data_IF_095218472279
#
_entry.id   IF_095218472279
#
_cell.length_a   1.000
_cell.length_b   1.000
_cell.length_c   1.000
_cell.angle_alpha   90.00
_cell.angle_beta   90.00
_cell.angle_gamma   90.00
#
_symmetry.space_group_name_H-M   'P 1'
#
loop_
_entity.id
_entity.type
_entity.pdbx_description
1 polymer ?
#
# COMPACT_ATOMS: atom_id res chain seq x y z
N UNK A 1 42.32 16.02 16.63
CA UNK A 1 41.11 16.71 16.40
C UNK A 1 41.23 16.58 14.47
N UNK A 2 40.60 16.19 13.82
CA UNK A 2 40.59 16.18 12.31
C UNK A 2 39.73 15.08 11.87
N UNK A 3 38.51 14.72 12.07
CA UNK A 3 37.85 13.33 11.00
C UNK A 3 36.51 13.35 10.81
N UNK A 4 35.60 14.72 10.63
CA UNK A 4 34.73 14.78 10.35
C UNK A 4 33.98 14.53 9.00
N UNK A 5 34.79 15.98 7.81
CA UNK A 5 34.67 16.40 6.88
C UNK A 5 34.92 14.91 5.87
N UNK A 6 35.89 13.92 5.99
CA UNK A 6 35.61 12.83 5.30
C UNK A 6 34.43 11.91 5.01
N UNK A 7 33.64 11.57 6.54
CA UNK A 7 32.53 10.70 6.52
C UNK A 7 31.11 11.46 5.55
N UNK A 8 31.51 13.12 5.25
CA UNK A 8 30.00 13.29 4.86
C UNK A 8 30.50 13.46 3.28
N UNK A 9 31.27 13.36 2.88
CA UNK A 9 32.29 13.04 1.44
C UNK A 9 31.14 11.72 0.90
N UNK A 10 31.69 10.56 1.65
CA UNK A 10 31.61 9.37 1.38
C UNK A 10 30.09 8.78 1.24
N UNK A 11 28.98 9.36 2.34
CA UNK A 11 27.90 9.27 2.24
C UNK A 11 27.14 10.34 0.95
N UNK A 12 27.69 10.89 0.44
CA UNK A 12 27.02 11.85 -0.80
C UNK A 12 27.07 10.90 -1.71
N UNK A 13 28.66 10.03 -1.92
CA UNK A 13 29.05 9.33 -2.78
C UNK A 13 28.23 7.89 -2.83
N UNK A 14 27.95 7.37 -1.55
CA UNK A 14 27.06 6.19 -1.44
C UNK A 14 26.04 6.00 -1.81
N UNK A 15 25.36 7.32 -1.89
CA UNK A 15 23.89 8.02 -2.65
C UNK A 15 23.84 7.94 -3.85
N UNK A 16 24.57 8.43 -4.12
CA UNK A 16 24.50 8.49 -6.11
C UNK A 16 24.88 6.99 -6.52
N UNK A 17 25.40 6.49 -5.60
CA UNK A 17 25.30 4.58 -6.31
C UNK A 17 23.48 4.11 -5.92
N UNK A 18 23.70 4.05 -4.58
CA UNK A 18 22.72 3.26 -3.92
C UNK A 18 21.03 3.70 -4.97
N UNK A 19 21.11 5.06 -5.64
CA UNK A 19 19.42 5.37 -5.88
C UNK A 19 19.85 4.46 -7.72
N UNK A 20 20.72 4.63 -8.25
CA UNK A 20 20.49 3.79 -9.71
C UNK A 20 20.60 2.46 -9.53
N UNK A 21 21.46 1.87 -8.14
CA UNK A 21 20.82 0.60 -8.20
C UNK A 21 19.90 0.08 -7.05
N UNK A 22 19.05 0.87 -7.14
CA UNK A 22 17.75 0.37 -6.83
C UNK A 22 16.77 0.41 -7.65
N UNK A 23 16.70 1.43 -8.32
CA UNK A 23 16.02 1.77 -9.53
C UNK A 23 16.50 0.56 -10.06
N UNK A 24 17.52 -0.14 -10.83
CA UNK A 24 17.99 -1.01 -11.71
C UNK A 24 17.29 -2.06 -11.16
N UNK A 25 17.55 -2.73 -9.69
CA UNK A 25 16.77 -3.72 -9.06
C UNK A 25 15.59 -3.54 -8.90
N UNK A 26 14.75 -2.32 -9.08
CA UNK A 26 12.96 -2.41 -9.23
C UNK A 26 12.78 -2.68 -10.83
N UNK A 27 13.46 -2.35 -11.53
CA UNK A 27 13.46 -2.42 -13.50
C UNK A 27 13.60 -4.13 -13.38
N UNK A 28 14.72 -4.41 -12.87
CA UNK A 28 14.78 -6.35 -12.75
C UNK A 28 13.70 -6.86 -12.40
N UNK A 29 13.60 -6.91 -10.85
CA UNK A 29 12.07 -7.23 -10.38
C UNK A 29 11.06 -7.22 -11.05
N UNK A 30 10.97 -5.60 -11.39
CA UNK A 30 9.50 -5.68 -12.58
C UNK A 30 9.67 -6.74 -13.50
N UNK A 31 10.66 -6.54 -14.24
CA UNK A 31 11.01 -7.82 -15.88
C UNK A 31 10.45 -9.18 -15.36
N UNK A 32 11.23 -9.20 -13.70
CA UNK A 32 11.46 -10.90 -13.76
C UNK A 32 9.88 -11.32 -13.02
N UNK A 33 9.14 -10.48 -12.67
CA UNK A 33 7.65 -10.66 -11.96
C UNK A 33 6.65 -10.76 -13.38
N UNK A 34 7.37 -10.16 -14.29
CA UNK A 34 6.39 -10.35 -15.51
C UNK A 34 6.99 -12.10 -16.10
N UNK A 35 7.97 -11.90 -16.05
CA UNK A 35 8.26 -13.06 -16.85
C UNK A 35 8.27 -14.08 -16.19
N UNK A 36 8.53 -14.44 -14.91
CA UNK A 36 8.69 -15.73 -14.54
C UNK A 36 6.81 -15.91 -13.74
N UNK A 37 6.20 -16.70 -15.17
CA UNK A 37 4.94 -16.75 -14.68
C UNK A 37 4.42 -17.84 -13.53
N UNK A 38 3.87 -17.46 -12.23
CA UNK A 38 3.43 -18.23 -11.53
C UNK A 38 2.01 -17.51 -11.60
N UNK A 39 1.58 -18.85 -12.10
CA UNK A 39 -0.41 -18.66 -12.21
C UNK A 39 -0.22 -19.30 -13.47
N UNK A 40 -1.83 -19.38 -13.93
CA UNK A 40 -2.74 -20.34 -14.52
C UNK A 40 -1.87 -20.46 -16.16
N UNK A 41 -1.21 -19.33 -16.86
CA UNK A 41 -0.91 -19.29 -17.96
C UNK A 41 1.02 -19.59 -17.69
N UNK A 42 1.51 -20.18 -17.74
CA UNK A 42 3.04 -20.48 -18.04
C UNK A 42 3.55 -19.63 -19.19
N UNK A 43 4.22 -18.54 -19.19
CA UNK A 43 4.45 -17.19 -20.77
C UNK A 43 6.13 -17.92 -20.20
N UNK A 44 6.98 -17.88 -21.53
CA UNK A 44 8.56 -17.68 -21.71
C UNK A 44 8.75 -16.40 -22.03
N UNK A 45 9.93 -15.93 -21.51
CA UNK A 45 10.53 -14.64 -21.42
C UNK A 45 10.63 -13.93 -22.35
N UNK A 46 10.59 -14.76 -23.40
CA UNK A 46 10.51 -14.71 -25.07
C UNK A 46 8.93 -14.21 -25.64
N UNK A 47 8.20 -15.15 -25.40
CA UNK A 47 6.83 -14.41 -25.40
C UNK A 47 6.41 -13.38 -24.78
N UNK A 48 6.43 -12.75 -23.16
CA UNK A 48 6.37 -11.86 -22.25
C UNK A 48 7.45 -10.73 -23.12
N UNK A 49 8.31 -10.91 -23.94
CA UNK A 49 9.07 -9.52 -24.54
C UNK A 49 8.20 -9.72 -25.84
N UNK A 50 8.25 -10.40 -26.81
CA UNK A 50 7.01 -10.07 -27.95
C UNK A 50 5.57 -9.48 -27.50
N UNK A 51 4.80 -9.95 -26.26
CA UNK A 51 3.56 -9.12 -26.23
C UNK A 51 3.99 -7.36 -25.71
N UNK A 52 4.90 -7.25 -25.46
CA UNK A 52 5.39 -5.98 -24.71
C UNK A 52 5.73 -4.96 -26.26
N UNK A 53 6.15 -5.57 -27.04
CA UNK A 53 7.27 -4.87 -27.90
C UNK A 53 6.35 -5.28 -29.48
N UNK A 54 5.77 -6.00 -29.70
CA UNK A 54 5.51 -6.53 -31.06
C UNK A 54 4.01 -7.32 -30.96
N UNK A 55 2.98 -6.37 -30.65
CA UNK A 55 1.73 -6.73 -30.12
C UNK A 55 1.04 -7.27 -31.49
N UNK A 56 1.56 -7.17 -33.14
CA UNK A 56 0.88 -7.58 -33.90
C UNK A 56 1.24 -9.58 -34.20
N UNK A 57 2.53 -9.87 -33.82
CA UNK A 57 2.79 -11.12 -33.33
C UNK A 57 2.60 -12.19 -32.35
N UNK A 58 2.21 -11.13 -31.24
CA UNK A 58 1.71 -11.97 -30.23
C UNK A 58 0.17 -12.34 -30.08
N UNK A 59 -0.12 -13.50 -29.45
CA UNK A 59 -0.97 -14.29 -29.36
C UNK A 59 -2.41 -13.38 -28.20
N UNK A 60 -3.99 -13.18 -28.23
CA UNK A 60 -4.30 -12.29 -27.62
C UNK A 60 -3.84 -13.00 -25.85
N UNK A 61 -3.71 -14.05 -25.54
CA UNK A 61 -3.66 -14.18 -24.18
C UNK A 61 -2.49 -14.19 -23.57
N UNK A 62 -1.40 -14.45 -24.59
CA UNK A 62 -0.14 -14.03 -24.07
C UNK A 62 -0.31 -12.19 -23.70
N UNK A 63 -0.77 -11.03 -24.96
CA UNK A 63 -1.14 -10.15 -24.18
C UNK A 63 -1.98 -9.52 -23.10
N UNK A 64 -2.92 -10.33 -22.82
CA UNK A 64 -3.75 -10.28 -21.98
C UNK A 64 -2.70 -10.60 -20.16
N UNK A 65 -2.40 -11.82 -20.22
CA UNK A 65 -1.80 -12.41 -19.46
C UNK A 65 -0.35 -11.39 -18.95
N UNK A 66 0.49 -10.67 -19.53
CA UNK A 66 1.34 -10.21 -19.39
C UNK A 66 0.79 -8.82 -19.46
N UNK A 67 -0.29 -8.27 -19.65
CA UNK A 67 -0.42 -6.66 -19.15
C UNK A 67 -1.49 -6.93 -18.12
N UNK A 68 -1.80 -8.30 -17.31
CA UNK A 68 -2.12 -8.52 -15.62
C UNK A 68 -0.88 -8.46 -14.85
N UNK A 69 0.19 -9.03 -15.73
CA UNK A 69 1.24 -9.15 -14.41
C UNK A 69 1.86 -7.74 -14.60
N UNK A 70 1.82 -7.34 -15.58
CA UNK A 70 2.66 -5.74 -15.32
C UNK A 70 1.94 -5.06 -14.68
N UNK A 71 0.69 -5.00 -14.70
CA UNK A 71 -0.33 -4.05 -13.72
C UNK A 71 -0.15 -4.46 -11.98
N UNK A 72 -0.40 -5.70 -11.99
CA UNK A 72 0.28 -6.44 -10.78
C UNK A 72 1.78 -6.02 -10.28
N UNK A 73 2.87 -5.91 -10.92
CA UNK A 73 4.08 -5.58 -10.63
C UNK A 73 3.92 -4.21 -9.96
N UNK A 74 3.60 -3.18 -11.10
CA UNK A 74 3.98 -2.00 -11.25
C UNK A 74 2.80 -1.77 -9.85
N UNK A 75 1.92 -2.29 -9.14
CA UNK A 75 0.99 -2.12 -8.01
C UNK A 75 2.06 -2.64 -6.78
N UNK A 76 2.32 -3.30 -7.05
CA UNK A 76 3.11 -3.43 -5.65
C UNK A 76 4.71 -3.05 -5.68
N UNK A 77 5.42 -2.56 -6.78
CA UNK A 77 5.78 -1.66 -6.68
C UNK A 77 5.75 -0.47 -6.18
N UNK A 78 4.54 0.06 -6.51
CA UNK A 78 3.71 1.26 -6.21
C UNK A 78 3.28 1.25 -4.49
N UNK A 79 2.31 0.66 -4.50
CA UNK A 79 2.18 0.18 -2.91
C UNK A 79 4.01 0.07 -2.08
N UNK A 80 4.45 -0.77 -2.03
CA UNK A 80 6.03 -0.90 -1.48
C UNK A 80 6.86 0.81 -1.32
N UNK A 81 6.74 1.19 -2.42
CA UNK A 81 7.42 3.06 -2.36
C UNK A 81 6.34 3.61 -1.48
N UNK A 82 5.20 3.32 -1.67
CA UNK A 82 4.07 3.98 -0.72
C UNK A 82 4.05 4.04 1.06
N UNK A 83 4.22 2.74 1.27
CA UNK A 83 5.06 1.97 2.54
C UNK A 83 5.95 2.75 3.09
N UNK A 84 7.09 2.68 2.16
CA UNK A 84 8.37 2.71 2.92
C UNK A 84 8.41 4.22 3.07
N UNK A 85 8.24 5.19 2.10
CA UNK A 85 8.00 6.65 2.03
C UNK A 85 7.45 7.05 3.49
N UNK A 86 6.15 6.38 3.75
CA UNK A 86 5.23 6.48 5.08
C UNK A 86 5.74 6.07 6.16
N UNK A 87 6.78 5.20 6.23
CA UNK A 87 7.58 4.34 7.54
C UNK A 87 9.14 5.69 7.93
N UNK A 88 9.28 6.02 6.56
CA UNK A 88 10.28 6.60 6.99
C UNK A 88 9.56 8.18 7.63
N UNK A 89 8.95 8.34 7.25
CA UNK A 89 8.27 9.99 7.74
C UNK A 89 7.69 9.60 9.30
N UNK A 90 7.31 8.31 9.58
CA UNK A 90 7.05 7.92 10.77
C UNK A 90 7.92 7.61 11.74
N UNK A 91 9.18 7.61 11.32
CA UNK A 91 9.97 6.56 11.90
C UNK A 91 10.41 8.29 12.70
N UNK A 92 10.47 9.15 11.54
CA UNK A 92 11.18 10.61 12.08
C UNK A 92 10.63 11.67 12.88
N UNK A 93 8.78 11.42 12.47
CA UNK A 93 8.42 11.86 13.31
C UNK A 93 8.47 11.26 14.88
N UNK A 94 7.94 10.04 14.99
CA UNK A 94 8.27 9.55 16.74
C UNK A 94 9.21 9.30 16.76
N UNK A 95 10.72 9.66 16.11
CA UNK A 95 11.88 9.42 16.51
C UNK A 95 12.43 8.13 17.12
N UNK A 96 11.48 7.10 16.50
CA UNK A 96 11.68 5.43 17.10
C UNK A 96 12.02 5.19 15.30
N UNK A 97 13.03 4.02 15.43
CA UNK A 97 13.71 3.74 13.94
C UNK A 97 12.44 1.97 13.82
N UNK A 98 11.82 1.91 15.41
CA UNK A 98 10.73 0.74 14.92
C UNK A 98 9.29 1.60 14.78
N UNK A 99 8.97 2.41 14.56
CA UNK A 99 8.03 3.13 13.89
C UNK A 99 7.61 2.55 12.67
N UNK A 100 6.10 2.11 12.50
CA UNK A 100 5.87 1.52 11.31
C UNK A 100 4.03 1.96 11.05
N UNK A 101 3.72 2.29 9.80
CA UNK A 101 2.55 2.18 9.84
C UNK A 101 1.18 1.75 10.24
N UNK A 102 2.05 -0.05 10.25
CA UNK A 102 0.96 -0.73 10.87
C UNK A 102 0.70 -1.05 12.55
N UNK A 103 1.72 -0.62 13.16
CA UNK A 103 2.15 -0.70 14.54
C UNK A 103 1.12 0.73 14.95
N UNK A 104 1.17 1.90 14.43
CA UNK A 104 0.68 3.34 14.52
C UNK A 104 -0.71 2.89 14.68
N UNK A 105 -1.54 2.47 14.27
CA UNK A 105 -2.92 1.86 14.22
C UNK A 105 -3.44 2.99 12.70
N UNK A 106 -2.33 3.63 12.09
CA UNK A 106 -2.46 4.23 11.25
C UNK A 106 -3.15 3.03 10.09
N UNK A 107 -3.05 1.69 9.86
CA UNK A 107 -3.12 1.09 9.15
C UNK A 107 -4.69 0.05 9.56
N UNK A 108 -4.18 0.17 10.39
CA UNK A 108 -5.80 -0.66 10.70
C UNK A 108 -6.60 -0.06 11.05
N UNK A 109 -6.70 1.77 11.21
CA UNK A 109 -8.10 2.31 11.20
C UNK A 109 -8.10 2.22 9.59
N UNK A 110 -7.51 2.48 8.53
CA UNK A 110 -7.62 2.24 7.17
C UNK A 110 -8.43 0.94 6.80
N UNK A 111 -8.36 -0.08 7.27
CA UNK A 111 -8.37 -1.31 6.85
C UNK A 111 -9.82 -1.28 7.94
N UNK A 112 -10.19 -1.11 8.85
CA UNK A 112 -11.31 -1.21 10.02
C UNK A 112 -12.09 -0.20 8.89
N UNK A 113 -11.83 0.86 8.50
CA UNK A 113 -12.76 1.99 7.75
C UNK A 113 -13.55 0.90 6.86
N UNK A 114 -13.12 0.87 5.21
CA UNK A 114 -12.76 -0.13 4.17
C UNK A 114 -13.42 -0.87 4.69
N UNK A 115 -13.55 -2.08 5.45
CA UNK A 115 -14.67 -3.01 5.96
C UNK A 115 -15.59 -3.23 6.07
N UNK A 116 -16.00 -1.71 7.21
CA UNK A 116 -17.30 -0.93 7.54
C UNK A 116 -18.06 -0.54 6.40
N UNK A 117 -17.48 0.20 5.78
CA UNK A 117 -18.11 0.71 4.63
C UNK A 117 -18.40 -0.62 3.74
N UNK A 118 -18.11 -1.39 3.53
CA UNK A 118 -18.49 -2.31 2.92
C UNK A 118 -19.18 -3.34 3.22
N UNK A 119 -19.32 -3.59 4.54
CA UNK A 119 -20.19 -4.22 5.54
C UNK A 119 -21.47 -3.73 5.42
N UNK A 120 -21.61 -1.69 6.10
CA UNK A 120 -22.46 -1.36 6.38
C UNK A 120 -22.93 -0.27 5.52
N UNK A 121 -21.96 -0.16 4.57
CA UNK A 121 -22.18 1.31 3.83
C UNK A 121 -23.24 1.57 3.00
N UNK A 122 -23.76 2.15 2.08
CA UNK A 122 -24.76 2.63 1.16
C UNK A 122 -24.16 1.61 -0.08
N UNK A 123 -25.23 1.05 -0.65
CA UNK A 123 -24.87 0.63 -2.50
C UNK A 123 -24.77 1.68 -3.44
N UNK A 124 -23.17 1.53 -3.38
CA UNK A 124 -22.84 2.95 -4.67
C UNK A 124 -22.29 1.89 -5.75
N UNK A 125 -22.45 2.70 -7.16
CA UNK A 125 -22.44 2.27 -8.22
C UNK A 125 -21.20 1.85 -8.55
N UNK A 126 -20.62 0.89 -9.11
CA UNK A 126 -19.66 0.15 -9.61
C UNK A 126 -18.29 0.82 -9.70
N UNK A 127 -18.81 1.99 -10.32
CA UNK A 127 -17.98 3.01 -10.77
C UNK A 127 -17.20 4.29 -9.35
N UNK A 128 -18.29 4.15 -8.73
CA UNK A 128 -17.74 4.96 -7.50
C UNK A 128 -17.13 4.30 -6.48
N UNK A 129 -17.02 3.39 -6.37
CA UNK A 129 -16.79 2.31 -5.11
C UNK A 129 -14.80 2.27 -5.24
N UNK A 130 -14.47 2.77 -6.79
CA UNK A 130 -12.98 3.15 -6.53
C UNK A 130 -12.86 4.15 -6.39
N UNK A 131 -13.33 5.28 -6.19
CA UNK A 131 -12.97 6.50 -5.53
C UNK A 131 -13.18 6.41 -3.87
N UNK A 132 -14.42 6.04 -3.57
CA UNK A 132 -15.42 5.93 -2.21
C UNK A 132 -14.16 4.94 -1.39
N UNK A 133 -13.89 3.86 -1.45
CA UNK A 133 -13.04 3.51 -0.94
C UNK A 133 -11.51 3.67 -0.47
N UNK A 134 -10.35 4.27 -1.61
CA UNK A 134 -9.51 4.77 -0.72
C UNK A 134 -10.22 6.08 -0.14
N UNK A 135 -11.24 7.01 -0.14
CA UNK A 135 -11.18 8.14 0.56
C UNK A 135 -12.00 7.62 2.14
N UNK A 136 -12.50 6.71 1.92
CA UNK A 136 -12.71 5.65 3.57
C UNK A 136 -12.22 5.74 3.92
N UNK A 137 -10.63 4.66 3.50
CA UNK A 137 -9.48 4.28 4.15
C UNK A 137 -8.56 5.41 4.75
N UNK A 138 -8.50 6.39 3.99
CA UNK A 138 -7.83 7.95 4.35
C UNK A 138 -8.52 8.22 5.31
N UNK A 139 -9.64 8.46 5.83
CA UNK A 139 -10.53 9.21 6.75
C UNK A 139 -10.19 8.13 7.73
N UNK A 140 -10.22 7.09 7.73
CA UNK A 140 -10.19 5.84 8.95
C UNK A 140 -8.94 5.92 9.73
N UNK A 141 -8.04 5.82 8.28
CA UNK A 141 -6.43 6.37 8.98
C UNK A 141 -6.38 7.30 9.84
N UNK A 142 -6.53 8.80 8.95
CA UNK A 142 -6.39 9.87 9.42
C UNK A 142 -7.34 10.04 11.43
N UNK A 143 -8.96 9.30 11.12
CA UNK A 143 -9.50 9.19 12.46
C UNK A 143 -8.36 8.37 13.52
N UNK A 144 -8.08 7.59 12.84
CA UNK A 144 -7.34 6.22 14.42
C UNK A 144 -5.90 7.14 14.46
N UNK A 145 -4.64 7.66 13.57
CA UNK A 145 -4.42 8.61 14.20
C UNK A 145 -4.31 10.09 15.03
N UNK A 146 -5.87 10.57 14.58
CA UNK A 146 -5.91 11.86 15.54
C UNK A 146 -6.45 11.05 17.12
N UNK A 147 -6.88 10.16 16.77
CA UNK A 147 -7.65 9.68 18.26
C UNK A 147 -6.10 8.67 19.22
N UNK A 148 -5.35 8.10 18.21
CA UNK A 148 -3.77 7.87 19.19
C UNK A 148 -3.41 9.15 19.48
N UNK A 149 -3.68 10.45 18.89
CA UNK A 149 -2.94 11.66 19.25
C UNK A 149 -3.29 12.32 20.40
N UNK A 150 -4.99 12.50 20.26
CA UNK A 150 -5.38 12.95 21.90
C UNK A 150 -5.41 11.70 22.74
N UNK A 151 -5.55 10.51 22.83
CA UNK A 151 -5.27 9.84 23.88
C UNK A 151 -3.52 9.63 24.42
N UNK A 152 -3.26 10.45 23.51
CA UNK A 152 -1.60 10.37 23.61
C UNK A 152 -1.42 11.56 24.45
N UNK A 153 -2.22 12.51 24.65
CA UNK A 153 -2.10 13.69 25.03
C UNK A 153 -1.64 14.83 24.38
N UNK A 154 -1.22 14.65 22.98
CA UNK A 154 -1.05 15.98 21.81
C UNK A 154 -2.14 16.91 21.10
N UNK A 155 -3.00 16.07 21.72
CA UNK A 155 -4.33 16.81 21.36
C UNK A 155 -4.73 18.35 21.80
N UNK A 156 -5.45 19.42 21.37
CA UNK A 156 -5.98 20.67 21.94
C UNK A 156 -5.20 20.70 23.57
N UNK A 157 -4.69 21.60 24.31
CA UNK A 157 -4.52 21.74 25.14
C UNK A 157 -3.82 20.44 26.09
N UNK A 158 -2.90 19.62 25.30
CA UNK A 158 -2.32 18.63 26.06
C UNK A 158 -0.88 18.90 26.21
N UNK A 159 0.21 18.00 26.95
CA UNK A 159 1.34 18.61 27.21
C UNK A 159 2.47 18.62 25.90
N UNK A 160 3.15 19.90 26.15
CA UNK A 160 3.88 20.25 25.06
C UNK A 160 5.13 18.86 24.55
N UNK A 161 5.27 17.80 25.46
CA UNK A 161 6.40 16.87 25.40
C UNK A 161 5.18 15.84 25.60
N UNK A 162 5.31 14.53 24.54
CA UNK A 162 5.00 13.18 24.71
C UNK A 162 5.68 13.12 24.35
N UNK A 163 5.74 11.46 25.23
CA UNK A 163 7.14 10.73 24.82
C UNK A 163 6.79 9.36 23.77
N UNK A 164 7.49 9.18 22.82
CA UNK A 164 7.31 8.71 21.52
C UNK A 164 7.26 7.41 22.06
N UNK A 165 7.62 6.77 23.00
CA UNK A 165 6.86 4.90 23.07
C UNK A 165 5.96 5.22 23.49
N UNK A 166 5.21 6.19 24.04
CA UNK A 166 4.09 6.17 24.92
C UNK A 166 3.21 6.05 23.38
N UNK A 167 3.40 7.02 22.29
CA UNK A 167 2.49 7.03 21.14
C UNK A 167 2.36 5.81 20.69
N UNK A 168 3.65 5.13 20.67
CA UNK A 168 3.73 3.83 19.60
C UNK A 168 2.66 2.71 21.04
N UNK A 169 2.70 2.91 21.99
CA UNK A 169 2.25 1.98 22.90
C UNK A 169 0.89 2.29 22.29
N UNK A 170 -0.08 3.48 22.43
CA UNK A 170 -1.32 3.82 22.44
C UNK A 170 -2.03 3.62 20.81
N UNK A 171 -0.71 3.49 20.00
CA UNK A 171 -0.87 3.26 18.47
C UNK A 171 -1.66 1.45 18.67
N UNK A 172 -0.57 0.80 19.29
CA UNK A 172 -0.68 -0.46 18.85
C UNK A 172 -2.55 -0.69 19.70
N UNK A 173 -2.72 -0.25 21.26
CA UNK A 173 -3.85 -0.51 21.32
C UNK A 173 -5.36 -0.03 20.65
N UNK A 174 -4.92 1.52 20.15
CA UNK A 174 -6.01 1.66 19.17
C UNK A 174 -6.13 0.47 17.57
N UNK A 175 -5.25 0.31 17.52
CA UNK A 175 -4.90 -0.95 16.17
C UNK A 175 -5.55 -1.98 16.60
N UNK A 176 -5.17 -2.44 17.82
CA UNK A 176 -5.75 -3.94 18.52
C UNK A 176 -7.48 -3.74 18.38
N UNK A 177 -7.98 -2.69 19.26
CA UNK A 177 -9.18 -2.66 19.73
C UNK A 177 -9.89 -2.05 17.74
N UNK A 178 -9.56 -1.28 17.12
CA UNK A 178 -9.84 -0.93 15.73
C UNK A 178 -9.79 -2.92 14.61
N UNK A 179 -9.15 -3.66 15.21
CA UNK A 179 -8.75 -4.79 14.53
C UNK A 179 -9.69 -5.95 15.59
N UNK A 180 -10.31 -5.47 16.63
CA UNK A 180 -11.56 -6.26 17.45
C UNK A 180 -12.67 -5.98 16.44
N UNK A 181 -12.86 -4.67 16.16
CA UNK A 181 -14.26 -3.75 15.56
C UNK A 181 -14.40 -4.66 13.83
N UNK A 182 -12.91 -4.41 13.18
CA UNK A 182 -13.06 -5.52 12.06
C UNK A 182 -13.70 -7.08 12.32
N UNK A 183 -12.90 -7.65 13.21
CA UNK A 183 -13.53 -9.15 13.34
C UNK A 183 -14.79 -9.49 13.45
N UNK A 184 -15.26 -8.24 14.19
CA UNK A 184 -16.88 -8.28 14.32
C UNK A 184 -17.88 -8.02 13.42
N UNK A 185 -17.14 -6.95 12.18
CA UNK A 185 -18.06 -6.43 11.23
C UNK A 185 -17.68 -7.85 10.05
N UNK A 186 -16.73 -8.48 9.92
CA UNK A 186 -16.58 -9.42 9.46
C UNK A 186 -17.63 -10.55 9.38
N UNK A 187 -18.20 -10.52 10.84
CA UNK A 187 -19.50 -11.43 11.24
C UNK A 187 -20.36 -11.42 10.39
N UNK A 188 -20.97 -9.77 10.48
CA UNK A 188 -21.84 -9.35 9.69
C UNK A 188 -22.06 -9.07 7.93
N UNK A 189 -20.48 -9.51 7.41
CA UNK A 189 -20.13 -9.67 6.04
C UNK A 189 -21.32 -10.55 5.48
N UNK A 190 -21.74 -11.76 5.59
CA UNK A 190 -22.31 -12.66 5.06
C UNK A 190 -21.45 -13.41 3.62
N UNK A 191 -22.61 -13.18 2.90
CA UNK A 191 -21.90 -14.29 1.39
C UNK A 191 -20.27 -13.06 0.38
N UNK A 192 -20.21 -12.01 1.25
CA UNK A 192 -19.01 -11.09 1.33
C UNK A 192 -18.21 -11.44 2.09
N UNK A 193 -17.96 -12.61 3.32
CA UNK A 193 -16.86 -12.76 3.96
C UNK A 193 -15.56 -12.89 3.20
N UNK A 194 -15.66 -14.19 2.44
CA UNK A 194 -14.77 -14.49 1.85
C UNK A 194 -13.97 -13.63 1.03
N UNK A 195 -14.81 -12.85 0.13
CA UNK A 195 -13.98 -11.69 -0.77
C UNK A 195 -13.22 -10.89 -0.12
N UNK A 196 -14.04 -10.38 1.28
CA UNK A 196 -12.97 -9.41 2.47
C UNK A 196 -11.99 -9.99 2.70
N UNK A 197 -11.92 -11.73 3.44
CA UNK A 197 -10.66 -11.78 3.97
C UNK A 197 -9.95 -12.19 2.88
N UNK A 198 -10.15 -12.76 2.15
CA UNK A 198 -9.05 -12.14 0.74
C UNK A 198 -8.14 -11.50 0.29
N UNK A 199 -9.35 -10.40 0.12
CA UNK A 199 -8.55 -8.68 0.48
C UNK A 199 -7.66 -8.71 1.41
N UNK A 200 -8.00 -9.30 2.75
CA UNK A 200 -7.47 -8.77 3.90
C UNK A 200 -5.93 -9.88 3.77
N UNK A 201 -6.24 -10.81 3.24
CA UNK A 201 -4.86 -11.62 3.13
C UNK A 201 -3.98 -10.58 2.14
N UNK A 202 -4.23 -9.78 1.98
CA UNK A 202 -3.04 -9.14 1.01
C UNK A 202 -2.48 -9.14 -0.24
N UNK A 203 -4.14 -9.68 -1.39
CA UNK A 203 -3.77 -10.40 -2.59
C UNK A 203 -3.52 -9.39 -3.60
N UNK A 204 -2.52 -9.60 -4.56
CA UNK A 204 -2.33 -8.82 -5.48
C UNK A 204 -3.49 -8.99 -6.84
N UNK A 205 -3.63 -10.33 -6.66
CA UNK A 205 -4.56 -11.34 -7.88
C UNK A 205 -5.50 -10.26 -8.55
N UNK A 206 -5.99 -9.29 -7.63
CA UNK A 206 -7.20 -8.36 -8.19
C UNK A 206 -6.96 -7.18 -8.75
N UNK A 207 -5.07 -6.94 -8.91
CA UNK A 207 -5.03 -5.73 -9.45
C UNK A 207 -5.31 -5.37 -10.82
N UNK A 208 -5.47 -3.90 -11.16
CA UNK A 208 -6.28 -3.52 -12.31
C UNK A 208 -6.37 -2.49 -12.90
N UNK A 209 -5.51 -1.98 -14.02
CA UNK A 209 -5.02 -0.89 -14.56
C UNK A 209 -6.26 0.38 -14.01
N UNK A 210 -7.02 0.07 -13.54
CA UNK A 210 -8.28 1.30 -13.14
C UNK A 210 -7.74 1.15 -11.56
N UNK A 211 -7.89 0.46 -10.89
CA UNK A 211 -7.18 0.70 -9.65
C UNK A 211 -5.54 1.15 -9.29
N UNK A 212 -4.77 1.07 -10.27
CA UNK A 212 -3.61 1.27 -10.43
C UNK A 212 -3.32 2.57 -11.09
N UNK A 213 -4.45 2.98 -11.80
CA UNK A 213 -4.61 4.43 -11.94
C UNK A 213 -4.66 5.64 -11.07
N UNK A 214 -6.30 4.80 -10.48
CA UNK A 214 -6.27 5.42 -9.22
C UNK A 214 -5.26 5.95 -8.23
N UNK A 215 -4.68 4.84 -7.64
CA UNK A 215 -3.70 4.84 -7.01
C UNK A 215 -2.16 5.66 -7.04
N UNK A 216 -2.38 6.03 -8.81
CA UNK A 216 -1.29 6.76 -8.70
C UNK A 216 -1.85 8.25 -8.82
N UNK A 217 -2.90 8.43 -9.26
CA UNK A 217 -3.77 10.08 -8.86
C UNK A 217 -3.75 10.30 -7.56
N UNK A 218 -3.67 9.23 -6.71
CA UNK A 218 -3.88 9.45 -5.20
C UNK A 218 -2.18 9.89 -4.61
N UNK A 219 -0.97 9.14 -5.47
CA UNK A 219 0.23 9.26 -4.93
C UNK A 219 0.22 11.16 -5.69
N UNK A 220 -0.12 11.28 -6.63
CA UNK A 220 0.16 12.59 -7.22
C UNK A 220 -0.26 13.77 -6.61
N UNK A 221 -1.30 13.45 -5.81
CA UNK A 221 -1.85 14.78 -4.86
C UNK A 221 -1.11 14.42 -3.95
N UNK A 222 -0.21 13.57 -3.32
CA UNK A 222 0.44 13.09 -2.01
C UNK A 222 1.83 13.78 -2.15
N UNK A 223 2.05 14.32 -3.33
CA UNK A 223 3.62 14.71 -3.68
C UNK A 223 3.81 15.71 -3.12
N UNK A 224 2.94 16.66 -3.25
CA UNK A 224 3.22 18.01 -3.27
C UNK A 224 3.53 18.14 -1.18
N UNK A 225 2.17 17.27 -0.49
CA UNK A 225 2.71 17.14 0.56
C UNK A 225 3.99 16.92 1.08
N UNK A 226 4.19 15.65 1.06
CA UNK A 226 5.52 14.49 0.90
C UNK A 226 6.26 16.01 0.76
N UNK A 227 6.38 16.70 -0.59
CA UNK A 227 7.86 17.47 -0.68
C UNK A 227 7.77 18.35 0.80
N UNK A 228 6.57 18.79 1.25
CA UNK A 228 6.56 19.87 2.49
C UNK A 228 6.82 19.13 3.80
N UNK A 229 6.50 17.73 3.61
CA UNK A 229 6.76 17.22 4.92
C UNK A 229 7.84 16.92 5.14
N UNK A 230 8.77 16.57 4.04
CA UNK A 230 10.51 15.86 4.12
C UNK A 230 11.29 17.01 4.87
N UNK A 231 11.24 17.93 4.77
CA UNK A 231 12.22 18.73 5.30
C UNK A 231 11.87 19.22 7.06
N UNK A 232 10.27 19.22 6.94
CA UNK A 232 9.75 19.40 8.54
C UNK A 232 9.94 18.48 9.60
N UNK A 233 9.86 17.07 8.68
CA UNK A 233 10.02 15.72 9.34
C UNK A 233 11.98 15.65 9.76
N UNK A 234 12.87 16.22 8.54
CA UNK A 234 14.41 16.35 8.94
C UNK A 234 14.52 16.60 10.27
N UNK A 235 13.52 18.23 10.27
CA UNK A 235 14.67 18.60 11.46
C UNK A 235 13.81 18.53 12.94
N UNK A 236 12.65 18.01 13.09
CA UNK A 236 11.45 17.05 13.96
C UNK A 236 12.15 15.89 14.43
N UNK A 237 13.11 15.03 13.88
CA UNK A 237 13.82 14.25 14.28
C UNK A 237 14.71 14.58 14.97
N UNK A 238 15.25 15.85 15.45
CA UNK A 238 16.19 16.17 16.20
C UNK A 238 15.44 16.89 17.67
N UNK A 239 14.69 16.55 18.07
CA UNK A 239 13.94 17.02 18.70
C UNK A 239 12.93 18.01 18.63
N UNK A 240 11.77 18.38 19.70
CA UNK A 240 10.86 19.79 19.32
C UNK A 240 11.14 21.05 19.84
N UNK A 241 12.41 21.11 20.40
CA UNK A 241 13.05 22.00 20.99
C UNK A 241 14.10 22.47 20.42
N UNK A 242 14.81 22.02 19.51
CA UNK A 242 15.54 21.94 18.36
C UNK A 242 14.73 22.34 17.26
N UNK A 243 13.50 22.13 16.85
CA UNK A 243 12.86 22.54 16.10
C UNK A 243 12.34 23.71 15.83
N UNK A 244 11.81 23.85 17.33
CA UNK A 244 11.62 25.59 18.17
C UNK A 244 12.41 26.62 17.43
N UNK A 245 13.53 26.11 18.45
CA UNK A 245 14.75 27.43 18.26
C UNK A 245 15.44 27.77 16.78
N UNK A 246 14.90 26.40 15.88
CA UNK A 246 15.29 26.94 14.44
C UNK A 246 13.98 27.62 13.59
N UNK A 247 12.83 28.10 14.53
CA UNK A 247 11.91 28.51 14.10
C UNK A 247 10.70 27.99 13.44
N UNK A 248 10.90 26.22 13.66
CA UNK A 248 9.80 25.94 13.13
C UNK A 248 8.56 25.77 13.76
N UNK A 249 7.48 25.61 13.18
CA UNK A 249 6.43 25.73 14.37
C UNK A 249 5.98 23.67 14.28
N UNK A 250 6.17 23.43 15.53
CA UNK A 250 6.07 22.14 15.37
C UNK A 250 4.97 21.28 15.26
N UNK A 251 4.01 22.20 15.87
CA UNK A 251 2.39 21.09 15.96
C UNK A 251 2.09 21.43 14.05
N UNK A 252 1.94 22.39 13.24
CA UNK A 252 1.37 22.82 12.30
C UNK A 252 2.62 21.18 11.43
N UNK A 253 3.74 21.33 11.77
CA UNK A 253 5.24 20.22 11.15
C UNK A 253 4.91 18.95 11.24
N UNK A 254 4.18 18.87 12.49
CA UNK A 254 4.02 17.46 12.73
C UNK A 254 2.95 16.91 11.82
N UNK A 255 1.87 17.57 11.96
CA UNK A 255 0.05 17.46 11.55
C UNK A 255 0.75 16.99 9.65
N UNK A 256 1.63 17.75 9.22
CA UNK A 256 1.62 17.89 7.81
C UNK A 256 2.55 16.60 7.51
N UNK A 257 3.48 16.24 8.49
CA UNK A 257 4.41 14.87 8.19
C UNK A 257 3.07 13.39 8.64
N UNK A 258 2.13 13.80 9.84
CA UNK A 258 1.35 12.61 10.08
C UNK A 258 0.29 12.68 8.90
N UNK A 259 -0.43 13.40 8.21
CA UNK A 259 -1.36 13.43 7.49
C UNK A 259 -0.97 13.01 5.47
N UNK A 260 0.63 13.66 5.52
CA UNK A 260 1.27 12.88 4.24
C UNK A 260 1.63 11.00 4.56
N UNK A 261 2.06 10.67 5.94
CA UNK A 261 2.08 9.36 6.17
C UNK A 261 0.62 8.64 6.36
N UNK A 262 -0.16 8.89 6.31
CA UNK A 262 -2.15 8.31 6.41
C UNK A 262 -2.29 8.24 5.39
N UNK A 263 -1.61 9.46 4.07
CA UNK A 263 -2.51 9.39 3.09
C UNK A 263 -1.94 8.12 2.35
N UNK A 264 -0.28 7.96 2.30
CA UNK A 264 0.37 7.16 1.65
C UNK A 264 0.20 6.13 2.08
N UNK A 265 -0.03 5.63 3.59
CA UNK A 265 -0.41 4.17 4.05
C UNK A 265 -2.05 3.75 3.24
N UNK A 266 -2.74 4.68 3.63
CA UNK A 266 -4.28 5.01 3.24
C UNK A 266 -3.90 4.62 1.24
N UNK A 267 -3.62 4.90 0.60
CA UNK A 267 -3.13 4.33 -0.63
C UNK A 267 -3.08 2.84 -1.19
N UNK A 268 -1.94 2.61 -0.20
CA UNK A 268 -1.40 0.89 -0.13
C UNK A 268 -2.11 0.38 0.53
N UNK A 269 -3.17 0.32 1.73
CA UNK A 269 -4.01 -0.09 1.99
C UNK A 269 -5.39 -0.76 1.22
N UNK A 270 -6.08 0.51 0.73
CA UNK A 270 -7.23 0.32 -0.35
C UNK A 270 -6.85 -0.32 -1.60
N UNK A 271 -5.70 -0.76 -1.80
CA UNK A 271 -4.95 -1.47 -2.81
C UNK A 271 -4.76 -2.69 -2.20
N UNK A 272 -3.75 -3.23 -1.40
CA UNK A 272 -3.45 -4.22 -0.55
C UNK A 272 -3.60 -4.39 0.87
N UNK A 273 -4.81 -4.76 1.56
CA UNK A 273 -4.94 -4.82 2.87
C UNK A 273 -3.99 -5.21 3.82
N UNK A 274 -3.35 -6.73 3.51
CA UNK A 274 -2.45 -7.48 4.27
C UNK A 274 -1.10 -7.17 4.34
N UNK A 275 -0.51 -5.82 3.98
CA UNK A 275 1.64 -5.86 3.90
C UNK A 275 1.77 -4.79 5.38
N UNK A 276 2.63 -5.38 6.20
CA UNK A 276 3.10 -4.60 7.24
C UNK A 276 4.35 -4.41 7.16
N UNK A 277 4.85 -4.31 8.17
CA UNK A 277 6.57 -4.22 8.00
C UNK A 277 7.72 -3.77 6.77
N UNK A 278 7.06 -3.50 5.67
CA UNK A 278 7.42 -2.74 4.40
C UNK A 278 8.22 -1.56 5.42
N UNK A 279 7.10 -1.02 5.94
CA UNK A 279 7.45 0.83 5.97
C UNK A 279 8.99 0.93 7.35
N UNK A 280 8.94 -0.67 8.29
CA UNK A 280 9.92 -0.59 9.24
C UNK A 280 11.32 -1.09 8.46
N UNK A 281 11.18 -2.11 8.10
CA UNK A 281 12.24 -2.65 6.86
C UNK A 281 13.11 -1.72 5.89
N UNK A 282 12.31 -1.49 5.18
CA UNK A 282 13.00 -0.30 4.07
C UNK A 282 13.55 0.79 4.96
N UNK A 283 13.30 1.71 5.47
CA UNK A 283 13.99 2.89 5.92
C UNK A 283 15.20 2.38 6.96
N UNK A 284 14.63 1.00 7.84
CA UNK A 284 16.30 0.80 8.41
C UNK A 284 16.86 0.38 7.87
N UNK A 285 16.83 -0.58 6.74
CA UNK A 285 18.18 -0.67 5.99
C UNK A 285 18.64 0.14 5.50
N UNK A 286 18.61 1.28 4.72
CA UNK A 286 18.97 2.70 4.16
C UNK A 286 19.31 3.42 5.20
N UNK A 287 18.86 3.36 6.30
CA UNK A 287 19.87 4.64 7.15
C UNK A 287 21.28 4.21 7.02
N UNK A 288 21.57 2.90 6.85
CA UNK A 288 23.34 2.44 7.32
C UNK A 288 23.85 3.05 6.10
N UNK A 289 23.56 2.90 4.48
CA UNK A 289 24.26 2.91 3.02
C UNK A 289 23.84 4.73 3.40
N UNK A 290 22.27 5.08 2.98
CA UNK A 290 22.04 6.79 2.78
C UNK A 290 22.16 7.73 4.28
N UNK A 291 21.88 7.15 5.15
CA UNK A 291 22.44 7.83 6.32
C UNK A 291 20.94 8.16 6.76
N UNK A 292 21.08 9.54 7.52
CA UNK A 292 19.37 9.61 8.43
C UNK A 292 18.58 11.17 7.70
N UNK A 293 19.53 11.95 6.81
CA UNK A 293 18.88 13.02 6.10
C UNK A 293 17.27 12.27 5.19
N UNK A 294 16.39 12.90 5.66
CA UNK A 294 15.09 12.59 5.32
C UNK A 294 14.90 12.72 3.54
N UNK A 295 15.88 13.73 3.13
CA UNK A 295 16.26 14.04 1.83
C UNK A 295 16.21 13.03 0.58
N UNK A 296 17.24 12.21 1.49
CA UNK A 296 17.66 11.03 0.60
C UNK A 296 16.93 9.60 1.29
N UNK A 297 16.90 9.71 2.57
CA UNK A 297 16.05 8.48 2.82
C UNK A 297 15.03 8.21 2.25
N UNK A 298 13.97 9.03 2.47
CA UNK A 298 12.24 8.93 1.97
C UNK A 298 12.64 8.55 0.70
N UNK A 299 12.87 8.96 -0.76
CA UNK A 299 12.78 8.12 -1.76
C UNK A 299 13.83 6.67 -1.81
N UNK A 300 14.69 6.90 -1.61
CA UNK A 300 15.42 5.26 -0.86
C UNK A 300 14.87 4.85 -0.22
N UNK A 301 14.02 4.55 0.70
CA UNK A 301 13.07 3.96 1.50
C UNK A 301 11.99 3.41 0.35
N UNK A 302 11.30 4.50 0.10
CA UNK A 302 10.10 4.42 -1.17
C UNK A 302 10.76 2.99 -2.14
N UNK A 303 12.13 3.18 -2.44
CA UNK A 303 12.39 2.17 -3.45
C UNK A 303 12.63 0.83 -3.28
N UNK A 304 13.14 0.90 -1.84
CA UNK A 304 13.62 -0.62 -1.13
C UNK A 304 12.21 -1.16 -0.68
N UNK A 305 11.58 -0.24 0.06
CA UNK A 305 10.16 -1.03 -0.23
C UNK A 305 9.43 -1.49 -1.40
N UNK A 306 9.42 -0.74 -2.79
CA UNK A 306 9.11 -1.19 -4.20
C UNK A 306 9.80 -2.74 -4.39
N UNK A 307 10.54 -2.90 -3.99
CA UNK A 307 11.93 -3.76 -4.27
C UNK A 307 11.42 -5.35 -3.06
N UNK A 308 11.23 -4.99 -2.02
CA UNK A 308 10.50 -5.92 -0.81
C UNK A 308 9.26 -6.22 -1.28
N UNK A 309 7.96 -5.50 -1.58
CA UNK A 309 7.18 -5.63 -2.06
C UNK A 309 6.91 -6.87 -3.28
N UNK A 310 7.97 -6.34 -4.76
CA UNK A 310 8.21 -7.06 -6.16
C UNK A 310 9.02 -8.24 -5.87
N UNK A 311 9.24 -8.66 -4.23
CA UNK A 311 10.38 -9.82 -4.17
C UNK A 311 9.20 -10.51 -3.33
N UNK A 312 8.36 -10.33 -2.80
CA UNK A 312 7.50 -11.13 -1.69
C UNK A 312 6.37 -11.57 -2.27
N UNK A 313 5.68 -10.81 -3.56
CA UNK A 313 4.73 -11.13 -4.73
C UNK A 313 4.94 -12.48 -5.06
N UNK A 314 5.81 -13.13 -5.94
CA UNK A 314 5.98 -13.48 -6.84
C UNK A 314 6.15 -15.12 -5.60
N UNK A 315 7.19 -14.93 -4.49
CA UNK A 315 7.56 -15.91 -3.66
C UNK A 315 6.57 -16.37 -2.94
N UNK A 316 4.90 -15.58 -2.08
CA UNK A 316 4.11 -16.02 -2.31
C UNK A 316 2.83 -16.55 -3.10
N UNK A 317 3.14 -16.25 -3.88
CA UNK A 317 2.14 -16.84 -5.18
C UNK A 317 2.72 -18.93 -5.29
N UNK A 318 4.24 -18.36 -5.24
CA UNK A 318 4.66 -19.89 -5.43
C UNK A 318 4.44 -20.66 -4.63
N UNK A 319 4.42 -20.30 -3.16
CA UNK A 319 3.89 -20.76 -2.09
C UNK A 319 2.51 -21.46 -2.26
N UNK A 320 1.86 -21.13 -2.50
CA UNK A 320 0.12 -22.02 -3.25
C UNK A 320 -0.15 -22.43 -4.25
N UNK A 321 0.89 -23.83 -3.86
CA UNK A 321 0.86 -24.61 -5.22
C UNK A 321 -0.66 -25.55 -5.78
N UNK A 322 -1.64 -25.36 -4.88
CA UNK A 322 -2.97 -25.52 -4.94
C UNK A 322 -4.10 -25.18 -6.35
N UNK A 323 -3.91 -23.96 -5.88
CA UNK A 323 -4.77 -23.32 -7.20
C UNK A 323 -4.75 -23.50 -8.56
N UNK A 324 -4.08 -24.15 -8.95
CA UNK A 324 -3.79 -23.66 -10.60
C UNK A 324 -3.94 -24.79 -11.24
N UNK A 325 -3.99 -25.95 -10.42
CA UNK A 325 -4.08 -26.99 -11.48
C UNK A 325 -5.49 -27.86 -10.44
N UNK A 326 -6.88 -27.55 -10.87
CA UNK A 326 -8.09 -27.60 -10.85
C UNK A 326 -8.75 -26.98 -11.77
N UNK A 327 -8.01 -27.17 -12.66
CA UNK A 327 -8.90 -26.30 -13.98
C UNK A 327 -9.01 -28.57 -14.83
N UNK A 328 -9.76 -29.00 -14.31
CA UNK A 328 -10.19 -30.13 -14.53
C UNK A 328 -10.58 -29.71 -16.34
N UNK A 329 -10.31 -30.43 -17.41
CA UNK A 329 -10.64 -30.37 -18.59
C UNK A 329 -11.97 -31.30 -18.89
N UNK A 330 -12.91 -30.45 -19.08
CA UNK A 330 -14.26 -31.19 -19.64
C UNK A 330 -15.72 -30.14 -18.55
N UNK A 331 -15.55 -28.88 -18.14
CA UNK A 331 -16.75 -28.15 -18.70
C UNK A 331 -16.29 -26.81 -19.23
N UNK A 332 -16.73 -26.93 -20.87
CA UNK A 332 -16.54 -25.47 -21.32
C UNK A 332 -17.86 -24.98 -20.89
N UNK A 333 -17.85 -23.52 -20.35
CA UNK A 333 -19.18 -23.01 -19.50
C UNK A 333 -19.04 -22.58 -18.68
N UNK A 334 -18.33 -22.18 -17.32
CA UNK A 334 -18.69 -21.18 -16.68
C UNK A 334 -17.15 -20.07 -16.36
N UNK A 335 -17.71 -19.31 -17.02
CA UNK A 335 -17.21 -17.76 -16.67
C UNK A 335 -16.93 -17.84 -15.28
N UNK A 336 -15.76 -16.89 -15.53
CA UNK A 336 -15.00 -16.21 -14.17
C UNK A 336 -16.64 -16.19 -13.79
N UNK A 337 -16.93 -16.60 -12.03
CA UNK A 337 -17.26 -15.48 -10.83
C UNK A 337 -17.07 -14.07 -10.88
N UNK A 338 -17.82 -13.30 -11.93
CA UNK A 338 -17.53 -11.95 -11.91
C UNK A 338 -18.86 -11.85 -10.54
N UNK A 339 -18.10 -10.28 -9.74
CA UNK A 339 -19.77 -9.83 -9.45
C UNK A 339 -20.79 -10.11 -9.36
N UNK A 340 -21.49 -10.40 -8.68
CA UNK A 340 -23.34 -10.81 -9.20
C UNK A 340 -24.08 -9.72 -9.35
N UNK A 341 -24.86 -9.64 -11.19
CA UNK A 341 -24.96 -8.73 -11.62
C UNK A 341 -26.72 -8.61 -10.75
N UNK A 342 -27.11 -7.90 -10.42
CA UNK A 342 -28.53 -7.85 -10.29
C UNK A 342 -29.45 -8.43 -10.96
N UNK A 343 -30.27 -9.06 -10.68
CA UNK A 343 -30.71 -10.28 -11.28
C UNK A 343 -32.09 -8.67 -12.47
N UNK A 344 -31.94 -8.69 -13.72
CA UNK A 344 -32.58 -8.21 -13.96
C UNK A 344 -33.68 -9.09 -14.54
N UNK A 345 -34.97 -9.10 -13.98
CA UNK A 345 -36.52 -9.92 -14.41
C UNK A 345 -36.58 -9.53 -15.96
N UNK A 346 -36.24 -10.27 -16.86
CA UNK A 346 -36.54 -9.99 -18.10
C UNK A 346 -38.62 -10.18 -18.00
N UNK A 347 -39.42 -8.90 -17.91
CA UNK A 347 -40.95 -9.59 -18.75
C UNK A 347 -41.47 -10.25 -19.61
N UNK A 348 -41.84 -11.52 -19.06
CA UNK A 348 -42.80 -12.20 -20.36
C UNK A 348 -42.70 -12.75 -21.24
N UNK A 349 -41.75 -14.13 -21.77
CA UNK A 349 -42.86 -14.57 -22.86
C UNK A 349 -43.96 -15.66 -21.96
N UNK A 350 -44.41 -15.79 -22.62
CA UNK A 350 -46.05 -16.08 -22.68
C UNK A 350 -45.57 -17.54 -23.31
N UNK A 351 -45.88 -18.38 -22.86
CA UNK A 351 -45.89 -19.91 -24.27
C UNK A 351 -47.20 -20.02 -23.94
N UNK A 352 -47.23 -19.97 -24.96
CA UNK A 352 -48.80 -20.25 -25.94
C UNK A 352 -48.98 -21.79 -25.85
N UNK A 353 -49.85 -22.70 -25.16
CA UNK A 353 -50.26 -23.52 -25.33
C UNK A 353 -51.49 -23.99 -26.27
N UNK A 354 -50.56 -24.45 -27.16
CA UNK A 354 -51.58 -25.66 -28.45
C UNK A 354 -51.92 -26.49 -27.82
N UNK A 355 -53.06 -27.34 -27.61
CA UNK A 355 -53.11 -28.77 -27.53
C UNK A 355 -53.46 -29.08 -28.60
N UNK A 356 -52.78 -30.09 -28.91
CA UNK A 356 -54.08 -31.30 -29.67
C UNK A 356 -53.47 -32.61 -29.55
#
# INVERSE_FOLDING_TARGET
>A
MSRPALHVSQRWRRWWIAMPCLMLLCLLLIWLSTAIGVGSVTLTPAQVWRALTASDTATRLEIVATNARLVGALMALGVGVALGMAGALLQALYRNPLADPSISGVTQGAVTAAVAWIVFGPSVAPGQVSWVLPAVSALGALLAAGLTWNIAGLGPGGAPHVEPTRLILIGVLVGGVLGAVTSIALLYAGENAQVLISWLSGSLAGATSQKLGLFCAVMVITVPLLLMAIPRANVLQFGDEVAAGLGQSVMPARLIVLVTACLLTAAAVCTISGIGFVGLIAPHLLRWPVGSDLRRLVPAAGLAGGALVLLADPAARASRPGQSHRARPGRAGTLCPGWPLPHVALPGSRRHHTGD
#
